data_IF_861199562157
#
_entry.id   IF_861199562157
#
_cell.length_a   1.000
_cell.length_b   1.000
_cell.length_c   1.000
_cell.angle_alpha   90.00
_cell.angle_beta   90.00
_cell.angle_gamma   90.00
#
_symmetry.space_group_name_H-M   'P 1'
#
loop_
_entity.id
_entity.type
_entity.pdbx_description
1 polymer ?
#
# COMPACT_ATOMS: atom_id res chain seq x y z
N UNK A 1 1.45 -14.15 11.63
CA UNK A 1 0.87 -14.44 10.69
C UNK A 1 0.22 -12.42 9.89
N UNK A 2 0.01 -13.00 8.31
CA UNK A 2 -0.14 -11.79 7.58
C UNK A 2 -1.48 -11.81 7.92
N UNK A 3 -1.91 -10.08 7.66
CA UNK A 3 -3.67 -9.86 7.49
C UNK A 3 -4.13 -9.93 6.44
N UNK A 4 -4.78 -10.49 5.64
CA UNK A 4 -5.16 -10.35 4.42
C UNK A 4 -6.35 -9.24 4.03
N UNK A 5 -5.88 -8.63 3.12
CA UNK A 5 -6.61 -6.97 2.83
C UNK A 5 -6.44 -7.26 0.65
N UNK A 6 -7.18 -7.93 0.34
CA UNK A 6 -7.17 -7.95 -1.00
C UNK A 6 -7.35 -7.06 -1.67
N UNK A 7 -8.41 -6.07 -1.38
CA UNK A 7 -8.96 -4.75 -1.86
C UNK A 7 -7.93 -3.99 -1.96
N UNK A 8 -7.14 -3.91 -1.34
CA UNK A 8 -5.73 -3.14 -0.78
C UNK A 8 -4.81 -2.75 -2.01
N UNK A 9 -4.34 -4.36 -2.39
CA UNK A 9 -3.52 -5.01 -2.75
C UNK A 9 -4.12 -4.75 -4.51
N UNK A 10 -4.95 -5.04 -4.74
CA UNK A 10 -5.70 -4.69 -5.84
C UNK A 10 -5.92 -2.96 -6.37
N UNK A 11 -6.34 -2.19 -5.27
CA UNK A 11 -5.72 -0.44 -5.53
C UNK A 11 -4.64 -0.15 -5.78
N UNK A 12 -3.91 -0.90 -5.08
CA UNK A 12 -2.18 -0.58 -4.99
C UNK A 12 -1.68 -0.54 -6.44
N UNK A 13 -1.91 -1.80 -7.05
CA UNK A 13 -1.79 -2.72 -8.23
C UNK A 13 -2.10 -1.57 -9.16
N UNK A 14 -3.71 -1.25 -9.45
CA UNK A 14 -3.94 -0.66 -10.22
C UNK A 14 -3.53 0.59 -10.19
N UNK A 15 -3.15 1.48 -9.34
CA UNK A 15 -2.39 2.86 -9.56
C UNK A 15 -1.00 2.34 -9.76
N UNK A 16 -0.48 1.97 -9.59
CA UNK A 16 0.96 1.58 -9.87
C UNK A 16 0.87 1.18 -11.19
N UNK A 17 0.46 0.21 -12.08
CA UNK A 17 0.42 0.12 -13.70
C UNK A 17 0.11 1.60 -13.94
N UNK A 18 -1.09 2.28 -13.46
CA UNK A 18 -1.61 4.03 -13.95
C UNK A 18 -0.12 4.53 -13.77
N UNK A 19 0.60 4.36 -12.81
CA UNK A 19 1.58 5.29 -12.70
C UNK A 19 2.92 5.26 -14.06
N UNK A 20 2.97 3.80 -13.87
CA UNK A 20 3.77 3.25 -15.29
C UNK A 20 3.67 3.44 -16.72
N UNK A 21 2.24 3.60 -16.92
CA UNK A 21 1.57 3.99 -18.45
C UNK A 21 1.97 5.24 -18.72
N UNK A 22 1.76 6.23 -17.41
CA UNK A 22 1.74 7.47 -17.20
C UNK A 22 3.76 7.97 -17.26
N UNK A 23 4.38 7.31 -16.93
CA UNK A 23 5.67 7.40 -17.51
C UNK A 23 5.96 6.88 -18.71
N UNK A 24 5.41 6.07 -19.09
CA UNK A 24 5.59 5.50 -20.83
C UNK A 24 5.34 6.90 -21.80
N UNK A 25 3.92 7.29 -21.30
CA UNK A 25 3.62 8.52 -21.77
C UNK A 25 4.26 9.52 -21.82
N UNK A 26 5.17 10.07 -21.12
CA UNK A 26 6.48 10.66 -21.15
C UNK A 26 6.46 11.61 -19.91
N UNK A 27 4.91 11.15 -19.31
CA UNK A 27 5.30 12.14 -17.63
C UNK A 27 5.92 12.03 -17.11
N UNK A 28 6.69 13.14 -16.59
CA UNK A 28 8.33 13.16 -15.48
C UNK A 28 7.91 12.81 -14.16
N UNK A 29 7.02 12.25 -13.97
CA UNK A 29 6.82 11.10 -12.59
C UNK A 29 8.39 10.13 -11.83
N UNK A 30 8.50 10.72 -10.83
CA UNK A 30 9.96 10.46 -10.23
C UNK A 30 9.50 9.77 -9.00
N UNK A 31 8.47 9.64 -8.23
CA UNK A 31 8.35 8.86 -7.14
C UNK A 31 7.03 8.74 -7.28
N UNK A 32 6.47 7.91 -5.92
CA UNK A 32 4.98 7.05 -5.51
C UNK A 32 4.88 6.91 -4.08
N UNK A 33 4.15 7.64 -3.29
CA UNK A 33 4.34 7.32 -2.13
C UNK A 33 2.92 6.64 -1.34
N UNK A 34 2.44 5.46 -0.66
CA UNK A 34 1.67 4.85 -0.48
C UNK A 34 1.29 5.54 1.00
N UNK A 35 -0.03 6.39 1.16
CA UNK A 35 -0.32 6.65 2.42
C UNK A 35 -1.67 5.34 2.73
N UNK A 36 -1.17 4.89 3.83
CA UNK A 36 -0.04 5.04 5.11
C UNK A 36 0.81 3.86 5.18
N UNK A 37 2.02 3.98 6.26
CA UNK A 37 2.64 2.91 6.51
C UNK A 37 2.11 2.10 7.73
N UNK A 38 1.10 3.34 8.83
CA UNK A 38 0.48 2.49 9.85
C UNK A 38 -0.70 2.44 9.59
N UNK A 39 -1.64 1.94 10.25
CA UNK A 39 -3.20 2.54 10.24
C UNK A 39 -2.88 3.51 11.57
N UNK A 40 -3.54 4.34 11.88
CA UNK A 40 -3.86 6.00 12.83
C UNK A 40 -4.46 6.53 12.69
N UNK A 41 -5.08 8.05 13.39
CA UNK A 41 -5.90 8.72 13.61
C UNK A 41 -6.02 9.11 12.12
N UNK A 42 -7.44 8.76 11.92
CA UNK A 42 -7.75 9.28 10.08
C UNK A 42 -8.69 10.22 10.57
N UNK A 43 -8.34 11.48 11.29
CA UNK A 43 -9.02 12.76 11.46
C UNK A 43 -10.23 12.70 11.91
N UNK A 44 -11.60 13.29 11.34
CA UNK A 44 -12.88 13.19 11.75
C UNK A 44 -13.36 11.64 11.33
N UNK A 45 -12.41 10.63 11.42
CA UNK A 45 -12.99 9.25 10.98
C UNK A 45 -12.65 8.42 12.25
N UNK A 46 -11.64 9.28 12.98
CA UNK A 46 -11.36 8.38 14.01
C UNK A 46 -10.00 7.61 13.76
N UNK A 47 -9.85 6.04 14.78
CA UNK A 47 -9.75 4.89 14.10
C UNK A 47 -10.49 3.73 13.59
N UNK A 48 -12.04 4.19 13.11
CA UNK A 48 -12.76 3.70 12.22
C UNK A 48 -12.51 3.38 10.86
N UNK A 49 -11.38 4.05 10.24
CA UNK A 49 -10.92 3.85 9.20
C UNK A 49 -9.08 3.25 9.00
N UNK A 50 -9.23 2.32 8.27
CA UNK A 50 -7.39 1.96 8.12
C UNK A 50 -7.20 1.94 7.09
N UNK A 51 -5.88 2.95 6.66
CA UNK A 51 -5.11 3.00 5.96
C UNK A 51 -3.73 2.45 5.30
N UNK A 52 -3.47 1.87 6.58
CA UNK A 52 -2.24 1.46 6.63
C UNK A 52 -1.66 0.30 5.76
N UNK A 53 -0.52 0.04 5.53
CA UNK A 53 -0.13 -1.64 5.07
C UNK A 53 0.21 -2.21 6.44
N UNK A 54 0.29 -1.89 7.01
CA UNK A 54 0.60 -2.57 8.53
C UNK A 54 -0.62 -2.40 9.62
N UNK A 55 -1.26 -3.14 9.82
CA UNK A 55 -2.29 -2.73 11.06
C UNK A 55 -2.12 -2.70 12.72
N UNK A 56 -2.61 -1.76 13.19
CA UNK A 56 -2.17 -1.58 14.67
C UNK A 56 -3.10 -2.14 15.57
N UNK A 57 -2.56 -2.64 16.62
CA UNK A 57 -3.80 -3.03 17.62
C UNK A 57 -3.79 -1.62 18.52
N UNK A 58 -4.78 -0.82 18.88
CA UNK A 58 -4.16 0.67 19.62
C UNK A 58 -4.40 0.27 21.02
N UNK A 59 -5.01 -0.54 21.65
CA UNK A 59 -4.71 -0.60 22.45
C UNK A 59 -3.18 -1.67 22.76
N UNK A 60 -2.40 -2.53 22.35
CA UNK A 60 -1.62 -3.34 22.60
C UNK A 60 -0.02 -2.86 21.96
N UNK A 61 -0.27 -1.79 21.16
CA UNK A 61 0.25 -0.82 19.79
C UNK A 61 1.40 -2.11 19.12
N UNK A 62 0.91 -3.57 19.07
CA UNK A 62 1.28 -4.59 18.22
C UNK A 62 1.49 -4.30 16.63
N UNK A 63 2.15 -4.13 15.80
CA UNK A 63 2.29 -4.41 14.56
C UNK A 63 1.95 -5.62 13.70
N UNK A 64 1.40 -5.52 12.93
CA UNK A 64 1.19 -6.75 11.82
C UNK A 64 1.12 -5.76 10.45
N UNK A 65 2.35 -6.93 9.54
CA UNK A 65 2.08 -6.53 8.22
C UNK A 65 0.98 -7.18 7.71
N UNK A 66 0.13 -6.80 7.23
CA UNK A 66 -0.99 -6.88 5.53
C UNK A 66 -0.28 -7.43 4.73
N UNK A 67 -1.66 -7.77 3.62
CA UNK A 67 -0.81 -8.74 2.58
C UNK A 67 -0.77 -7.67 1.68
N UNK A 68 -0.96 -6.46 1.60
CA UNK A 68 -0.43 -5.42 0.54
C UNK A 68 1.04 -4.48 1.02
N UNK A 69 1.27 -4.80 2.33
CA UNK A 69 2.83 -4.57 2.66
C UNK A 69 3.57 -5.06 2.45
N UNK A 70 3.24 -6.71 2.23
CA UNK A 70 4.41 -7.96 1.45
C UNK A 70 3.99 -7.45 -0.25
N UNK A 71 3.14 -7.51 -0.92
CA UNK A 71 2.61 -6.85 -2.13
C UNK A 71 3.52 -5.72 -2.28
N UNK A 72 3.50 -4.72 -1.86
CA UNK A 72 4.13 -3.02 -2.04
C UNK A 72 5.50 -4.05 -1.80
N UNK A 73 6.74 -4.41 -0.84
CA UNK A 73 7.63 -4.47 -0.44
C UNK A 73 8.24 -5.50 -1.71
N UNK A 74 7.39 -6.29 -2.52
CA UNK A 74 7.85 -7.18 -3.76
C UNK A 74 8.13 -6.33 -4.60
N UNK A 75 6.89 -5.45 -5.04
CA UNK A 75 7.11 -4.28 -6.05
C UNK A 75 8.28 -3.64 -6.46
N UNK A 76 8.72 -3.18 -5.29
CA UNK A 76 10.05 -2.40 -4.37
C UNK A 76 10.82 -3.11 -5.25
N UNK A 77 11.11 -4.22 -4.41
CA UNK A 77 12.38 -5.22 -4.72
C UNK A 77 12.56 -5.74 -5.98
N UNK A 78 11.37 -6.05 -6.41
CA UNK A 78 11.19 -6.31 -8.25
C UNK A 78 11.25 -4.82 -9.08
N UNK A 79 11.50 -3.67 -8.75
CA UNK A 79 11.49 -2.74 -9.61
C UNK A 79 9.85 -2.71 -10.45
N UNK A 80 9.24 -2.96 -9.97
CA UNK A 80 7.76 -3.46 -11.15
C UNK A 80 7.25 -4.44 -11.04
N UNK A 81 8.22 -5.53 -11.89
CA UNK A 81 7.78 -6.86 -12.56
C UNK A 81 6.42 -7.18 -11.90
N UNK A 82 6.96 -7.54 -10.42
CA UNK A 82 4.95 -8.26 -9.43
C UNK A 82 4.03 -7.61 -9.89
N UNK A 83 3.49 -6.40 -10.75
CA UNK A 83 2.56 -5.90 -11.10
C UNK A 83 2.14 -6.85 -12.24
N UNK A 84 3.09 -7.43 -12.91
CA UNK A 84 2.16 -8.60 -14.37
C UNK A 84 1.81 -9.54 -14.07
N UNK A 85 1.83 -10.22 -12.97
CA UNK A 85 1.57 -11.42 -11.81
C UNK A 85 -0.48 -10.98 -11.16
#
# INVERSE_FOLDING_TARGET
AVLDDPLRVDYLRKHLIAVHQAIEAGVNLKGYYAWSLLDNLEWSLGYAKRFGLYHVDFATQRRTPKASAKFYARVIATHGEALDE
#
